data_IF_951163293256
#
_entry.id   IF_951163293256
#
_cell.length_a   1.000
_cell.length_b   1.000
_cell.length_c   1.000
_cell.angle_alpha   90.00
_cell.angle_beta   90.00
_cell.angle_gamma   90.00
#
_symmetry.space_group_name_H-M   'P 1'
#
loop_
_entity.id
_entity.type
_entity.pdbx_description
1 polymer ?
#
# COMPACT_ATOMS: atom_id res chain seq x y z
N UNK A 1 14.91 43.02 -15.96
CA UNK A 1 13.54 42.45 -15.07
C UNK A 1 12.76 41.50 -15.35
N UNK A 2 13.30 40.17 -15.29
CA UNK A 2 13.13 38.90 -15.79
C UNK A 2 12.42 38.02 -14.96
N UNK A 3 10.81 37.68 -15.13
CA UNK A 3 10.20 37.10 -14.24
C UNK A 3 10.65 35.39 -13.94
N UNK A 4 11.01 35.11 -12.84
CA UNK A 4 11.48 33.63 -12.64
C UNK A 4 10.09 32.58 -12.46
N UNK A 5 9.78 31.80 -13.55
CA UNK A 5 8.42 30.83 -12.92
C UNK A 5 8.27 30.38 -11.44
N UNK A 6 7.47 30.51 -11.18
CA UNK A 6 7.55 29.48 -9.71
C UNK A 6 6.77 28.49 -10.00
N UNK A 7 7.41 27.21 -10.31
CA UNK A 7 6.54 26.19 -9.60
C UNK A 7 5.57 25.93 -8.83
N UNK A 8 4.72 25.94 -9.14
CA UNK A 8 3.55 25.70 -8.09
C UNK A 8 3.51 23.90 -7.93
N UNK A 9 4.13 24.61 -6.58
CA UNK A 9 4.20 22.75 -5.55
C UNK A 9 3.11 22.16 -5.26
N UNK A 10 1.33 22.56 -6.13
CA UNK A 10 -0.07 22.28 -6.30
C UNK A 10 -0.03 21.15 -7.13
N UNK A 11 0.82 21.21 -8.23
CA UNK A 11 0.68 20.88 -9.32
C UNK A 11 1.08 18.69 -9.10
N UNK A 12 2.01 18.75 -7.26
CA UNK A 12 2.58 17.37 -7.61
C UNK A 12 1.98 16.51 -6.78
N UNK A 13 0.37 16.86 -6.52
CA UNK A 13 -0.27 16.15 -5.33
C UNK A 13 -1.55 15.58 -6.21
N UNK A 14 -1.52 14.43 -6.72
CA UNK A 14 -2.29 13.35 -7.07
C UNK A 14 -1.65 11.98 -7.38
N UNK A 15 -0.93 11.20 -6.53
CA UNK A 15 -0.28 9.76 -7.64
C UNK A 15 -1.42 9.07 -6.18
N UNK A 16 -2.51 8.58 -7.30
CA UNK A 16 -3.48 7.90 -6.15
C UNK A 16 -3.19 6.21 -5.82
N UNK A 17 -3.14 6.38 -4.93
CA UNK A 17 -2.84 4.99 -3.75
C UNK A 17 -4.19 4.45 -3.97
N UNK A 18 -4.09 3.17 -4.92
CA UNK A 18 -4.89 2.25 -5.41
C UNK A 18 -5.78 1.35 -3.78
N UNK A 19 -6.49 1.87 -3.46
CA UNK A 19 -6.59 1.01 -2.28
C UNK A 19 -8.31 0.04 -2.94
N UNK A 20 -8.27 -0.95 -2.84
CA UNK A 20 -9.44 -2.11 -3.25
C UNK A 20 -10.56 -1.36 -3.05
N UNK A 21 -11.38 -1.05 -4.33
CA UNK A 21 -13.11 -1.68 -4.54
C UNK A 21 -13.79 -1.29 -3.47
N UNK A 22 -14.27 -0.23 -3.17
CA UNK A 22 -15.61 0.21 -2.30
C UNK A 22 -16.58 0.70 -3.45
N UNK A 23 -17.55 -0.28 -4.00
CA UNK A 23 -18.94 -0.07 -4.81
C UNK A 23 -19.74 0.35 -3.64
N UNK A 24 -19.66 1.74 -3.07
CA UNK A 24 -21.01 2.14 -2.31
C UNK A 24 -21.47 3.47 -2.79
N UNK A 25 -22.27 3.73 -3.75
CA UNK A 25 -23.01 4.58 -3.34
C UNK A 25 -24.25 4.25 -4.18
N UNK A 26 -25.95 4.53 -3.59
CA UNK A 26 -26.70 5.10 -4.26
C UNK A 26 -27.20 6.17 -3.17
N UNK A 27 -27.81 7.08 -3.32
CA UNK A 27 -29.21 7.45 -4.22
C UNK A 27 -29.02 8.95 -3.94
N UNK A 28 -29.75 9.53 -5.27
CA UNK A 28 -31.17 10.56 -5.64
C UNK A 28 -31.74 10.14 -6.38
N UNK A 29 -32.80 9.42 -6.90
CA UNK A 29 -34.05 9.32 -7.81
C UNK A 29 -34.56 10.22 -8.32
N UNK A 30 -34.73 10.79 -9.14
CA UNK A 30 -36.03 11.56 -10.05
C UNK A 30 -36.44 10.07 -10.71
N UNK A 31 -37.59 9.29 -10.77
CA UNK A 31 -38.85 9.42 -11.21
C UNK A 31 -38.78 9.84 -12.53
N UNK A 32 -39.31 9.32 -13.95
CA UNK A 32 -40.16 8.19 -13.95
C UNK A 32 -40.36 7.27 -15.14
N UNK A 33 -40.94 5.84 -15.34
CA UNK A 33 -41.47 5.16 -16.06
C UNK A 33 -41.25 3.98 -16.47
N UNK A 34 -41.99 3.06 -15.75
CA UNK A 34 -42.38 1.75 -16.58
C UNK A 34 -43.68 1.76 -17.17
N UNK A 35 -44.24 0.26 -17.50
CA UNK A 35 -43.74 -0.89 -17.90
C UNK A 35 -43.29 -1.54 -19.05
N UNK A 36 -43.31 -2.26 -19.31
CA UNK A 36 -43.65 -4.23 -18.58
C UNK A 36 -42.93 -5.58 -19.32
N UNK A 37 -43.40 -6.27 -18.60
CA UNK A 37 -43.22 -7.68 -18.63
C UNK A 37 -43.48 -8.63 -19.96
N UNK A 38 -42.43 -9.02 -20.52
CA UNK A 38 -41.29 -10.24 -20.15
C UNK A 38 -41.41 -11.73 -21.47
N UNK A 39 -40.23 -12.18 -21.47
CA UNK A 39 -40.02 -13.17 -20.76
C UNK A 39 -38.43 -14.02 -20.44
N UNK A 40 -38.09 -14.69 -19.67
CA UNK A 40 -37.43 -14.94 -19.05
C UNK A 40 -36.01 -15.28 -19.28
N UNK A 41 -34.86 -14.73 -19.12
CA UNK A 41 -33.73 -14.64 -19.61
C UNK A 41 -32.87 -15.64 -18.49
N UNK A 42 -32.61 -16.92 -19.11
CA UNK A 42 -32.06 -17.91 -18.07
C UNK A 42 -30.37 -17.09 -17.75
N UNK A 43 -30.63 -17.19 -15.60
CA UNK A 43 -30.10 -17.07 -14.89
C UNK A 43 -28.34 -17.51 -15.58
N UNK A 44 -27.59 -17.03 -15.97
CA UNK A 44 -26.43 -17.13 -16.66
C UNK A 44 -25.19 -17.60 -15.59
N UNK A 45 -25.28 -18.69 -14.84
CA UNK A 45 -24.55 -19.60 -13.80
C UNK A 45 -23.06 -19.94 -14.27
N UNK A 46 -22.32 -18.92 -14.95
CA UNK A 46 -21.27 -19.05 -15.14
C UNK A 46 -20.40 -19.61 -13.60
N UNK A 47 -20.00 -20.59 -14.03
CA UNK A 47 -19.47 -21.70 -13.01
C UNK A 47 -18.17 -20.87 -11.98
N UNK A 48 -18.69 -21.31 -10.65
CA UNK A 48 -17.46 -21.35 -9.65
C UNK A 48 -16.44 -22.13 -10.61
N UNK A 49 -15.04 -21.84 -11.02
CA UNK A 49 -13.97 -22.16 -11.26
C UNK A 49 -12.96 -20.78 -11.59
N UNK A 50 -11.67 -20.75 -10.73
CA UNK A 50 -11.08 -21.59 -10.54
C UNK A 50 -10.10 -21.13 -9.42
N UNK A 51 -10.28 -21.91 -8.59
CA UNK A 51 -9.02 -20.99 -7.41
C UNK A 51 -7.78 -20.93 -8.47
N UNK A 52 -7.31 -19.83 -8.77
CA UNK A 52 -6.02 -19.42 -9.30
C UNK A 52 -4.79 -20.28 -8.68
N UNK A 53 -4.56 -21.04 -9.57
CA UNK A 53 -3.18 -21.81 -8.54
C UNK A 53 -2.11 -20.25 -8.38
N UNK A 54 -1.98 -20.47 -7.62
CA UNK A 54 -0.77 -19.49 -6.44
C UNK A 54 0.24 -19.32 -7.34
N UNK A 55 0.87 -19.25 -8.86
CA UNK A 55 2.18 -18.85 -9.29
C UNK A 55 2.97 -18.39 -8.21
N UNK A 56 3.86 -19.45 -7.54
CA UNK A 56 4.84 -18.91 -6.36
C UNK A 56 6.00 -18.07 -7.42
N UNK A 57 5.96 -17.06 -7.45
CA UNK A 57 6.84 -16.46 -8.02
C UNK A 57 8.09 -16.45 -6.95
N UNK A 58 8.95 -16.51 -8.29
CA UNK A 58 10.53 -17.07 -6.98
C UNK A 58 10.77 -15.77 -6.42
N UNK A 59 11.02 -16.39 -5.07
CA UNK A 59 10.99 -15.39 -3.64
C UNK A 59 12.51 -14.82 -4.33
N UNK A 60 13.14 -13.31 -4.15
CA UNK A 60 13.96 -12.58 -4.73
C UNK A 60 15.19 -13.48 -3.72
N UNK A 61 16.40 -13.35 -3.96
CA UNK A 61 17.51 -13.96 -3.21
C UNK A 61 17.62 -13.79 -1.60
N UNK A 62 17.64 -11.85 -1.85
CA UNK A 62 18.36 -11.29 -0.79
C UNK A 62 16.63 -11.23 0.38
N UNK A 63 15.37 -12.03 0.01
CA UNK A 63 14.48 -12.35 0.94
C UNK A 63 14.37 -13.62 1.29
N UNK A 64 15.69 -14.52 1.23
CA UNK A 64 15.97 -15.75 1.74
C UNK A 64 16.32 -16.11 3.15
N UNK A 65 15.73 -16.85 3.95
CA UNK A 65 16.03 -16.49 4.93
C UNK A 65 14.96 -15.54 6.00
N UNK A 66 14.55 -14.89 5.51
CA UNK A 66 13.89 -13.56 5.74
C UNK A 66 12.22 -13.66 5.97
N UNK A 67 11.95 -12.89 6.70
CA UNK A 67 10.39 -12.91 7.29
C UNK A 67 9.93 -11.24 7.35
N UNK A 68 9.10 -10.55 6.64
CA UNK A 68 8.46 -9.64 7.23
C UNK A 68 7.51 -9.35 8.21
N UNK A 69 7.77 -8.19 8.99
CA UNK A 69 6.95 -7.70 9.17
C UNK A 69 6.06 -6.37 9.00
N UNK A 70 4.73 -6.11 9.23
CA UNK A 70 4.18 -4.81 8.60
C UNK A 70 3.40 -4.36 9.69
N UNK A 71 3.28 -3.12 10.03
CA UNK A 71 3.23 -2.43 10.94
C UNK A 71 2.00 -1.61 10.41
N UNK A 72 0.95 -0.73 11.22
CA UNK A 72 0.31 0.18 10.56
C UNK A 72 0.71 1.57 11.74
N UNK A 73 1.19 2.60 11.29
CA UNK A 73 1.29 3.89 11.65
C UNK A 73 1.05 4.60 10.92
N UNK A 74 1.21 6.34 11.72
CA UNK A 74 0.64 7.15 11.22
C UNK A 74 1.39 7.67 10.09
N UNK A 75 0.66 8.43 9.22
CA UNK A 75 1.38 8.90 7.95
C UNK A 75 2.70 10.18 8.30
N UNK A 76 2.62 10.68 9.54
CA UNK A 76 3.79 11.63 9.63
C UNK A 76 4.90 10.47 10.13
N UNK A 77 4.98 9.49 10.84
CA UNK A 77 5.53 8.71 11.42
C UNK A 77 6.76 8.34 10.19
N UNK A 78 5.33 7.79 9.09
CA UNK A 78 6.36 6.98 7.68
C UNK A 78 6.90 8.01 7.09
N UNK A 79 6.47 9.33 6.88
CA UNK A 79 7.62 10.36 6.55
C UNK A 79 8.86 10.54 7.41
N UNK A 80 8.90 10.97 8.43
CA UNK A 80 9.85 11.32 9.44
C UNK A 80 10.87 9.86 9.50
N UNK A 81 10.39 8.61 9.52
CA UNK A 81 10.84 7.63 9.23
C UNK A 81 12.21 7.34 7.55
N UNK A 82 11.61 7.74 6.78
CA UNK A 82 12.12 8.50 5.14
C UNK A 82 12.89 9.21 5.05
N UNK A 83 12.65 10.43 5.96
CA UNK A 83 14.02 11.67 6.52
C UNK A 83 14.87 11.35 6.96
N UNK A 84 14.90 10.57 8.17
CA UNK A 84 16.05 9.65 8.84
C UNK A 84 17.31 8.75 7.84
N UNK A 85 16.21 8.11 6.89
CA UNK A 85 17.14 7.24 6.32
C UNK A 85 17.66 7.87 5.62
N UNK A 86 17.21 9.36 4.42
CA UNK A 86 17.76 10.22 3.76
C UNK A 86 18.96 11.46 4.06
N UNK A 87 18.63 11.65 5.71
CA UNK A 87 19.58 12.15 6.49
C UNK A 87 21.00 11.41 6.92
N UNK A 88 21.02 9.70 6.93
CA UNK A 88 21.94 8.86 7.16
C UNK A 88 22.63 8.26 5.80
N UNK A 89 21.92 8.62 5.14
CA UNK A 89 22.24 7.76 3.63
C UNK A 89 21.96 6.17 3.57
N UNK A 90 21.04 5.89 5.22
CA UNK A 90 20.50 4.66 5.27
C UNK A 90 18.93 4.34 3.96
N UNK A 91 18.60 2.89 4.07
CA UNK A 91 17.69 2.49 3.87
C UNK A 91 16.59 2.59 4.46
N UNK A 92 15.08 2.79 4.22
CA UNK A 92 14.11 2.55 5.29
C UNK A 92 14.44 1.12 5.92
N UNK A 93 15.05 0.34 5.58
CA UNK A 93 14.84 -1.01 5.61
C UNK A 93 16.06 -1.20 7.11
N UNK A 94 17.27 -0.75 6.81
CA UNK A 94 17.98 -0.39 7.68
C UNK A 94 18.31 0.52 8.66
N UNK A 95 17.56 1.37 8.74
CA UNK A 95 16.96 2.18 9.70
C UNK A 95 16.03 1.53 10.89
N UNK A 96 15.05 1.07 9.99
CA UNK A 96 14.14 -0.27 10.74
C UNK A 96 14.71 -0.90 11.53
N UNK A 97 15.68 -1.50 10.98
CA UNK A 97 16.93 -2.72 11.54
C UNK A 97 17.48 -2.41 12.79
N UNK A 98 17.93 -0.93 12.63
CA UNK A 98 18.66 -0.58 13.87
C UNK A 98 17.72 0.11 14.99
N UNK A 99 16.66 0.58 14.59
CA UNK A 99 15.66 0.67 15.34
C UNK A 99 14.77 -0.45 16.37
N UNK A 100 14.73 -1.73 15.46
CA UNK A 100 14.55 -2.83 16.35
C UNK A 100 15.83 -3.34 16.95
N UNK A 101 17.05 -3.17 16.67
CA UNK A 101 18.12 -3.65 17.53
C UNK A 101 18.29 -2.69 18.54
N UNK A 102 18.16 -1.68 18.69
CA UNK A 102 17.74 -0.74 19.88
C UNK A 102 16.75 -1.31 20.74
N UNK A 103 15.52 -1.40 20.17
CA UNK A 103 14.52 -1.74 20.90
C UNK A 103 14.97 -3.46 21.59
N UNK A 104 15.60 -4.56 21.05
CA UNK A 104 15.66 -5.22 21.63
C UNK A 104 17.29 -5.22 22.84
N UNK A 105 18.20 -4.15 22.38
CA UNK A 105 19.00 -3.98 23.13
C UNK A 105 18.37 -3.14 24.85
N UNK A 106 17.69 -2.66 25.09
CA UNK A 106 16.47 -2.12 25.70
C UNK A 106 15.96 -2.66 26.61
N UNK A 107 15.88 -4.25 25.06
CA UNK A 107 14.95 -5.27 26.67
C UNK A 107 16.12 -6.68 26.82
N UNK A 108 17.68 -6.79 26.82
CA UNK A 108 18.52 -7.00 27.31
C UNK A 108 18.42 -8.62 26.20
N UNK A 109 18.13 -8.53 25.23
CA UNK A 109 17.85 -9.86 24.32
C UNK A 109 19.06 -9.56 23.14
N UNK A 110 19.84 -8.42 23.23
CA UNK A 110 21.11 -7.98 22.51
C UNK A 110 20.90 -7.49 20.72
N UNK A 111 21.86 -7.74 20.24
CA UNK A 111 21.75 -6.72 19.12
C UNK A 111 21.54 -7.81 17.98
N UNK A 112 20.27 -8.00 17.27
CA UNK A 112 20.09 -9.57 16.55
C UNK A 112 20.18 -9.44 15.52
N UNK A 113 20.12 -8.35 14.39
CA UNK A 113 19.96 -7.90 13.06
C UNK A 113 21.24 -6.97 13.04
N UNK A 114 21.72 -7.46 11.30
CA UNK A 114 22.85 -7.09 10.69
C UNK A 114 22.56 -5.98 10.07
N UNK A 115 22.87 -4.52 10.42
CA UNK A 115 23.09 -3.73 9.37
C UNK A 115 23.77 -3.95 8.41
N UNK A 116 23.95 -3.43 7.22
CA UNK A 116 24.48 -3.99 5.89
C UNK A 116 26.06 -2.97 5.76
#
# INVERSE_FOLDING_TARGET
MSATPRFSLRAAVTDSVSTGRRDEAPETIDAIAAPEVGPTLEPHRRATKAAGEAVKTKRPTTRQGARGITVWVEPEIYRMIKLVGLDADMTTQDVMMEAINDLLAKKGKGRLAKTR
#
